data_IF_115269105824
#
_entry.id   IF_115269105824
#
_cell.length_a   1.000
_cell.length_b   1.000
_cell.length_c   1.000
_cell.angle_alpha   90.00
_cell.angle_beta   90.00
_cell.angle_gamma   90.00
#
_symmetry.space_group_name_H-M   'P 1'
#
loop_
_entity.id
_entity.type
_entity.pdbx_description
1 polymer ?
#
# COMPACT_ATOMS: atom_id res chain seq x y z
N UNK A 1 -5.54 10.25 -12.17
CA UNK A 1 -5.62 9.92 -13.26
C UNK A 1 -4.19 8.89 -13.47
N UNK A 2 -4.75 7.31 -13.54
CA UNK A 2 -2.99 6.46 -13.83
C UNK A 2 -2.59 6.64 -15.07
N UNK A 3 -2.87 6.85 -16.84
CA UNK A 3 -2.29 7.03 -17.35
C UNK A 3 -2.54 8.39 -18.48
N UNK A 4 -2.39 9.42 -19.16
CA UNK A 4 -0.78 9.64 -18.39
C UNK A 4 -0.45 9.51 -16.71
N UNK A 5 0.64 9.20 -16.43
CA UNK A 5 0.75 9.46 -15.17
C UNK A 5 1.53 10.55 -14.53
N UNK A 6 0.93 11.43 -14.06
CA UNK A 6 1.62 12.71 -13.47
C UNK A 6 2.31 12.85 -12.51
N UNK A 7 3.81 12.62 -12.69
CA UNK A 7 4.18 12.68 -11.20
C UNK A 7 4.33 14.31 -10.51
N UNK A 8 3.97 15.16 -11.21
CA UNK A 8 4.11 16.30 -10.81
C UNK A 8 2.62 16.32 -9.89
N UNK A 9 2.00 15.87 -10.29
CA UNK A 9 0.58 15.93 -8.59
C UNK A 9 0.63 14.92 -8.53
N UNK A 10 1.21 13.65 -8.40
CA UNK A 10 2.09 12.87 -7.25
C UNK A 10 2.67 13.67 -5.94
N UNK A 11 3.65 14.47 -6.71
CA UNK A 11 4.48 14.84 -5.74
C UNK A 11 3.80 16.14 -4.89
N UNK A 12 2.89 16.56 -5.37
CA UNK A 12 2.36 18.00 -5.12
C UNK A 12 0.96 17.67 -3.70
N UNK A 13 0.56 16.49 -4.33
CA UNK A 13 -0.18 15.61 -2.98
C UNK A 13 0.57 14.85 -2.09
N UNK A 14 1.39 14.55 -2.16
CA UNK A 14 2.63 13.93 -0.84
C UNK A 14 3.12 14.92 -0.36
N UNK A 15 2.44 15.13 1.24
CA UNK A 15 3.70 15.72 2.26
C UNK A 15 4.97 15.74 2.17
N UNK A 16 5.67 16.66 2.80
CA UNK A 16 7.37 16.88 2.46
C UNK A 16 7.65 16.07 3.79
N UNK A 17 6.81 16.17 4.76
CA UNK A 17 7.04 15.01 6.27
C UNK A 17 6.74 13.54 6.00
N UNK A 18 6.56 13.41 5.07
CA UNK A 18 6.32 11.80 4.76
C UNK A 18 7.55 11.18 4.36
N UNK A 19 8.09 10.32 5.24
CA UNK A 19 9.61 9.41 5.60
C UNK A 19 8.70 7.45 5.00
N UNK A 20 7.89 7.61 5.24
CA UNK A 20 7.48 6.14 4.38
C UNK A 20 6.10 6.28 3.75
N UNK A 21 5.99 5.43 2.51
CA UNK A 21 4.98 5.46 1.62
C UNK A 21 4.77 3.93 1.42
N UNK A 22 3.49 3.38 1.64
CA UNK A 22 3.19 2.05 0.80
C UNK A 22 2.37 2.66 -0.57
N UNK A 23 2.57 1.27 -1.31
CA UNK A 23 1.64 1.43 -2.41
C UNK A 23 0.93 0.05 -2.89
N UNK A 24 -0.40 0.12 -3.16
CA UNK A 24 -1.06 -0.77 -2.95
C UNK A 24 -1.31 -1.32 -4.76
N UNK A 25 -1.40 -2.44 -4.95
CA UNK A 25 -1.41 -2.91 -6.62
C UNK A 25 -2.90 -4.03 -6.48
N UNK A 26 -3.92 -3.78 -6.87
CA UNK A 26 -4.92 -4.66 -7.28
C UNK A 26 -4.37 -5.71 -8.31
N UNK A 27 -3.34 -5.67 -8.73
CA UNK A 27 -2.76 -6.98 -10.00
C UNK A 27 -1.56 -7.95 -8.85
N UNK A 28 -1.30 -8.81 -10.04
CA UNK A 28 0.04 -9.76 -9.32
C UNK A 28 0.69 -9.76 -10.58
N UNK A 29 1.55 -9.39 -10.97
CA UNK A 29 2.73 -9.91 -12.25
C UNK A 29 3.49 -10.69 -11.78
N UNK A 30 3.63 -11.69 -11.92
CA UNK A 30 4.93 -12.79 -11.82
C UNK A 30 5.36 -12.77 -12.34
N UNK A 31 6.81 -12.38 -11.84
CA UNK A 31 8.45 -12.43 -12.16
C UNK A 31 8.77 -10.68 -12.93
N UNK A 32 8.19 -9.82 -12.37
CA UNK A 32 8.01 -8.55 -12.57
C UNK A 32 8.85 -8.41 -11.51
N UNK A 33 9.47 -7.07 -11.18
CA UNK A 33 10.29 -6.31 -9.97
C UNK A 33 9.33 -5.92 -8.89
N UNK A 34 8.49 -5.59 -9.54
CA UNK A 34 7.13 -4.81 -8.58
C UNK A 34 5.70 -4.55 -9.38
N UNK A 35 4.94 -4.53 -8.95
CA UNK A 35 3.98 -4.08 -9.36
C UNK A 35 3.88 -2.62 -10.14
N UNK A 36 2.59 -2.12 -11.52
CA UNK A 36 2.80 -0.74 -11.77
C UNK A 36 2.76 0.27 -11.22
N UNK A 37 1.45 0.11 -10.37
CA UNK A 37 1.49 1.44 -9.38
C UNK A 37 2.85 1.70 -8.36
N UNK A 38 3.32 0.69 -7.48
CA UNK A 38 4.60 0.84 -7.17
C UNK A 38 5.57 1.37 -8.28
N UNK A 39 5.80 0.93 -9.36
CA UNK A 39 7.02 0.90 -10.20
C UNK A 39 6.57 2.62 -10.51
N UNK A 40 5.56 2.91 -10.56
CA UNK A 40 5.84 4.47 -11.14
C UNK A 40 5.92 5.90 -10.39
N UNK A 41 5.14 5.02 -8.60
CA UNK A 41 5.22 6.04 -7.53
C UNK A 41 7.05 5.79 -7.23
N UNK A 42 7.58 4.57 -7.06
CA UNK A 42 9.31 4.90 -6.61
C UNK A 42 9.76 5.53 -7.77
N UNK A 43 9.61 5.24 -8.74
CA UNK A 43 10.70 5.99 -10.52
C UNK A 43 10.05 7.77 -10.34
N UNK A 44 8.25 7.83 -9.84
CA UNK A 44 8.62 9.10 -9.67
C UNK A 44 9.26 10.05 -8.37
N UNK A 45 9.24 8.79 -7.45
CA UNK A 45 9.83 9.70 -5.89
C UNK A 45 11.43 9.71 -5.96
N UNK A 46 12.13 8.77 -6.95
CA UNK A 46 13.38 8.57 -7.10
C UNK A 46 14.10 9.70 -7.98
N UNK A 47 13.50 10.01 -8.86
CA UNK A 47 13.55 11.15 -9.71
C UNK A 47 13.87 12.40 -9.34
N UNK A 48 12.42 12.97 -8.60
CA UNK A 48 12.41 13.99 -7.88
C UNK A 48 13.29 14.37 -6.55
N UNK A 49 13.75 13.22 -5.97
CA UNK A 49 14.92 13.63 -4.92
C UNK A 49 16.49 13.92 -6.39
N UNK A 50 16.60 12.67 -7.04
CA UNK A 50 17.79 13.63 -7.98
C UNK A 50 17.42 14.74 -8.76
N UNK A 51 16.63 15.21 -8.51
CA UNK A 51 16.68 16.52 -9.43
C UNK A 51 16.52 17.37 -8.29
N UNK A 52 16.66 17.07 -7.05
CA UNK A 52 16.36 18.31 -5.96
C UNK A 52 15.00 18.32 -5.22
N UNK A 53 14.03 18.11 -6.22
CA UNK A 53 12.62 18.52 -6.04
C UNK A 53 11.80 18.40 -4.64
N UNK A 54 12.57 16.88 -4.12
CA UNK A 54 12.69 16.67 -2.61
C UNK A 54 13.41 16.24 -2.39
N UNK A 55 13.77 16.63 -0.86
CA UNK A 55 15.08 16.59 -0.22
C UNK A 55 15.32 15.17 0.61
N UNK A 56 14.26 14.18 0.58
CA UNK A 56 14.37 12.73 1.23
C UNK A 56 13.47 11.96 0.15
N UNK A 57 14.22 10.82 -0.10
CA UNK A 57 13.89 9.76 -0.91
C UNK A 57 12.81 9.23 0.22
N UNK A 58 11.46 8.69 0.80
CA UNK A 58 10.88 8.13 1.83
C UNK A 58 10.85 6.63 1.24
N UNK A 59 10.95 5.56 2.32
CA UNK A 59 10.96 4.32 2.20
C UNK A 59 9.71 3.95 1.90
N UNK A 60 9.73 3.05 0.47
CA UNK A 60 8.75 2.84 -0.25
C UNK A 60 8.79 1.36 -0.55
N UNK A 61 7.47 0.89 0.47
CA UNK A 61 6.87 -0.34 0.21
C UNK A 61 5.52 -0.73 -0.36
N UNK A 62 5.83 -1.94 -1.43
CA UNK A 62 4.65 -2.54 -2.11
C UNK A 62 3.76 -3.26 -1.75
N UNK A 63 2.51 -3.68 -1.69
CA UNK A 63 1.63 -4.28 -0.97
C UNK A 63 0.56 -4.65 -2.37
N UNK A 64 0.53 -6.24 -2.23
CA UNK A 64 -0.84 -7.04 -2.94
C UNK A 64 -2.25 -7.21 -2.28
N UNK A 65 -3.39 -6.20 -2.79
CA UNK A 65 -4.75 -6.84 -2.21
C UNK A 65 -5.61 -6.91 -2.95
N UNK A 66 -6.51 -7.40 -2.58
CA UNK A 66 -8.13 -7.31 -3.33
C UNK A 66 -7.95 -7.86 -4.16
N UNK A 67 -7.42 -9.55 -4.77
CA UNK A 67 -7.26 -10.01 -5.95
C UNK A 67 -8.08 -10.97 -5.72
N UNK A 68 -8.99 -11.02 -6.84
CA UNK A 68 -10.51 -11.94 -7.05
C UNK A 68 -11.30 -11.19 -6.03
N UNK A 69 -11.59 -10.75 -5.72
CA UNK A 69 -12.57 -9.89 -4.83
C UNK A 69 -12.22 -10.54 -3.68
N UNK A 70 -11.52 -10.73 -3.51
CA UNK A 70 -10.67 -10.66 -1.67
C UNK A 70 -11.22 -9.30 -0.98
N UNK A 71 -11.49 -9.47 0.24
CA UNK A 71 -11.99 -8.61 1.45
C UNK A 71 -11.10 -7.69 1.57
N UNK A 72 -10.93 -6.41 1.79
CA UNK A 72 -10.45 -5.42 1.98
C UNK A 72 -10.47 -4.13 3.28
N UNK A 73 -10.65 -4.94 4.47
CA UNK A 73 -11.50 -4.04 5.50
C UNK A 73 -10.22 -3.79 6.14
N UNK A 74 -10.76 -2.91 7.17
CA UNK A 74 -10.20 -1.38 7.99
C UNK A 74 -9.12 -2.76 8.64
N UNK A 75 -9.10 -3.84 8.98
CA UNK A 75 -8.02 -4.41 9.47
C UNK A 75 -6.29 -4.46 8.42
N UNK A 76 -6.92 -4.43 7.21
CA UNK A 76 -5.75 -4.68 6.45
C UNK A 76 -5.32 -3.33 6.03
N UNK A 77 -5.80 -2.46 6.23
CA UNK A 77 -5.29 -0.99 6.64
C UNK A 77 -4.44 -0.79 7.42
N UNK A 78 -4.77 -1.28 8.62
CA UNK A 78 -4.26 -0.84 10.03
C UNK A 78 -3.07 -1.73 9.90
N UNK A 79 -3.07 -2.93 9.25
CA UNK A 79 -2.24 -3.59 9.78
C UNK A 79 -1.03 -3.25 8.23
N UNK A 80 -1.15 -2.37 7.10
CA UNK A 80 -0.42 -1.96 6.34
C UNK A 80 0.34 -0.53 6.63
N UNK A 81 -0.17 0.01 7.57
CA UNK A 81 0.43 0.97 8.64
C UNK A 81 1.26 0.97 9.56
N UNK A 82 0.40 -0.45 10.42
CA UNK A 82 1.99 -1.17 11.03
C UNK A 82 3.06 -1.49 10.42
N UNK A 83 2.96 -2.01 9.76
CA UNK A 83 4.05 -2.76 8.29
C UNK A 83 5.19 -0.94 8.39
N UNK A 84 4.40 -0.27 7.98
CA UNK A 84 5.20 0.83 7.88
C UNK A 84 5.88 1.28 8.94
N UNK A 85 5.33 1.39 10.07
CA UNK A 85 6.25 1.53 11.21
C UNK A 85 7.50 0.95 12.24
N UNK A 86 7.46 -0.59 10.90
CA UNK A 86 8.14 -1.63 11.63
C UNK A 86 9.54 -1.27 11.30
N UNK A 87 10.92 -1.43 12.00
CA UNK A 87 12.16 -1.08 12.00
C UNK A 87 12.36 -1.28 10.29
N UNK A 88 12.28 -2.79 10.04
CA UNK A 88 12.11 -3.14 8.80
C UNK A 88 11.07 -4.06 8.31
N UNK A 89 10.25 -3.10 7.38
CA UNK A 89 9.01 -3.54 6.71
C UNK A 89 9.66 -4.69 5.58
N UNK A 90 8.53 -5.71 5.16
CA UNK A 90 8.43 -6.25 4.32
C UNK A 90 8.65 -5.23 3.10
N UNK A 91 9.24 -5.33 2.21
CA UNK A 91 9.70 -4.50 0.91
C UNK A 91 8.26 -5.10 -0.19
N UNK A 92 8.38 -6.30 0.16
CA UNK A 92 7.03 -6.71 -0.56
C UNK A 92 5.89 -7.08 0.34
N UNK A 93 4.87 -7.34 -0.13
CA UNK A 93 3.90 -8.21 0.94
C UNK A 93 2.62 -7.90 0.58
N UNK A 94 1.94 -9.19 0.77
CA UNK A 94 0.58 -8.96 0.87
C UNK A 94 -0.89 -9.08 1.80
N UNK A 95 -2.02 -8.79 1.61
CA UNK A 95 -2.52 -8.22 2.80
C UNK A 95 -4.26 -9.04 2.30
N UNK A 96 -5.00 -9.74 3.43
CA UNK A 96 -5.90 -10.06 3.46
C UNK A 96 -5.98 -11.60 3.30
N UNK A 97 -5.05 -11.94 3.14
CA UNK A 97 -4.58 -13.56 2.91
C UNK A 97 -3.66 -13.92 4.31
N UNK A 98 -3.33 -15.55 4.30
CA UNK A 98 -2.39 -15.83 5.39
C UNK A 98 -1.63 -16.81 3.77
N UNK A 99 -0.79 -16.38 4.02
CA UNK A 99 0.71 -16.71 2.95
C UNK A 99 1.99 -17.29 4.18
N UNK A 100 1.54 -19.04 4.53
CA UNK A 100 2.65 -19.64 4.94
C UNK A 100 3.75 -20.20 3.89
N UNK A 101 3.61 -19.75 2.34
CA UNK A 101 4.25 -20.44 1.40
C UNK A 101 5.57 -19.40 1.39
N UNK A 102 5.35 -18.09 0.93
CA UNK A 102 6.24 -17.40 0.83
C UNK A 102 6.46 -15.98 2.29
N UNK A 103 5.64 -16.09 2.86
CA UNK A 103 5.27 -15.25 4.07
C UNK A 103 5.66 -13.91 4.23
N UNK A 104 4.70 -13.91 3.07
CA UNK A 104 4.56 -12.06 2.15
C UNK A 104 3.11 -11.42 3.05
N UNK A 105 2.21 -12.75 3.46
CA UNK A 105 1.53 -11.60 4.31
C UNK A 105 1.32 -11.16 5.49
N UNK A 106 0.85 -9.84 5.51
CA UNK A 106 0.59 -9.42 7.04
C UNK A 106 -0.32 -9.48 7.61
N UNK A 107 -0.16 -9.66 8.91
CA UNK A 107 -0.49 -9.90 10.08
C UNK A 107 -1.79 -9.15 10.34
N UNK A 108 -3.15 -9.69 10.11
CA UNK A 108 -4.07 -8.68 10.37
C UNK A 108 -4.02 -8.65 11.85
N UNK A 109 -4.63 -7.81 12.64
CA UNK A 109 -4.68 -7.01 13.78
C UNK A 109 -6.70 -6.94 14.17
N UNK A 110 -6.46 -6.44 15.58
CA UNK A 110 -7.77 -6.27 15.80
C UNK A 110 -8.29 -5.03 15.34
N UNK A 111 -9.46 -5.18 14.56
CA UNK A 111 -10.01 -3.75 14.15
C UNK A 111 -9.90 -2.95 15.60
N UNK A 112 -9.41 -1.42 15.91
CA UNK A 112 -9.41 -0.80 16.42
C UNK A 112 -10.35 0.48 16.59
N UNK A 113 -10.92 0.61 15.03
CA UNK A 113 -11.23 2.22 14.59
C UNK A 113 -12.75 1.92 14.78
N UNK A 114 -13.78 3.20 15.17
CA UNK A 114 -14.91 3.50 15.76
C UNK A 114 -15.76 2.97 14.68
N UNK A 115 -16.94 2.43 15.07
CA UNK A 115 -18.32 1.81 14.03
C UNK A 115 -18.87 2.99 14.73
N UNK A 116 -19.57 3.65 13.80
CA UNK A 116 -20.53 4.59 13.75
C UNK A 116 -21.99 4.01 13.02
N UNK A 117 -21.91 3.05 12.57
CA UNK A 117 -22.65 2.37 11.90
C UNK A 117 -24.46 2.23 12.75
N UNK A 118 -25.59 2.78 12.33
CA UNK A 118 -26.58 3.00 13.03
C UNK A 118 -27.40 1.36 13.22
N UNK A 119 -27.41 1.18 11.84
CA UNK A 119 -27.80 -0.31 11.46
C UNK A 119 -27.21 -0.70 10.61
N UNK A 120 -26.34 -2.64 10.72
CA UNK A 120 -26.11 -3.21 10.05
C UNK A 120 -26.58 -4.66 9.83
N UNK A 121 -26.99 -5.02 8.76
CA UNK A 121 -27.87 -6.27 9.13
C UNK A 121 -26.91 -7.25 7.63
N UNK A 122 -27.24 -8.18 7.83
CA UNK A 122 -27.05 -9.48 7.20
C UNK A 122 -27.97 -10.33 6.85
N UNK A 123 -28.86 -10.46 5.29
CA UNK A 123 -29.58 -11.62 5.12
C UNK A 123 -29.21 -12.70 4.52
N UNK A 124 -29.98 -13.88 5.21
CA UNK A 124 -29.41 -15.26 4.09
C UNK A 124 -30.50 -15.58 3.87
N UNK A 125 -30.70 -15.79 2.11
CA UNK A 125 -31.47 -15.69 1.42
C UNK A 125 -31.37 -17.98 0.38
#
# INVERSE_FOLDING_TARGET
>A
LYRPFSAAHLLAALPESARAVAVLDRTKEPGAHAEPLYLDVMTALAEAFNRGERETLPRTIGGRYGLSSKEFGPECVLAIFHELQAAQPKPRFTVGIYDDVTNLSLLLGENTLPSEAKLEALFYG
#
